data_IF_884781972043
#
_entry.id   IF_884781972043
#
_cell.length_a   1.000
_cell.length_b   1.000
_cell.length_c   1.000
_cell.angle_alpha   90.00
_cell.angle_beta   90.00
_cell.angle_gamma   90.00
#
_symmetry.space_group_name_H-M   'P 1'
#
loop_
_entity.id
_entity.type
_entity.pdbx_description
1 polymer ?
#
# COMPACT_ATOMS: atom_id res chain seq x y z
N UNK A 1 -37.39 -4.01 31.85
CA UNK A 1 -36.09 -3.15 31.24
C UNK A 1 -35.27 -4.02 30.56
N UNK A 2 -35.16 -3.34 28.96
CA UNK A 2 -34.95 -3.83 27.61
C UNK A 2 -32.87 -2.87 27.96
N UNK A 3 -32.17 -3.79 27.65
CA UNK A 3 -30.46 -3.48 27.63
C UNK A 3 -30.46 -2.86 26.25
N UNK A 4 -30.18 -1.64 26.48
CA UNK A 4 -29.74 -1.09 25.26
C UNK A 4 -28.50 -1.49 24.82
N UNK A 5 -28.90 -1.93 23.58
CA UNK A 5 -27.65 -2.42 22.66
C UNK A 5 -26.45 -1.13 22.41
N UNK A 6 -25.08 -1.61 22.59
CA UNK A 6 -24.12 -0.20 22.24
C UNK A 6 -24.24 0.01 21.26
N UNK A 7 -24.72 0.98 20.84
CA UNK A 7 -24.51 1.59 18.92
C UNK A 7 -23.31 1.56 18.90
N UNK A 8 -22.19 1.08 18.16
CA UNK A 8 -21.16 0.69 17.37
C UNK A 8 -21.08 2.79 17.38
N UNK A 9 -19.75 3.14 18.00
CA UNK A 9 -19.31 4.46 18.07
C UNK A 9 -18.66 4.32 16.31
N UNK A 10 -18.52 3.53 15.12
CA UNK A 10 -18.36 4.06 14.04
C UNK A 10 -18.52 5.16 13.26
N UNK A 11 -17.56 6.01 13.24
CA UNK A 11 -18.09 7.21 12.31
C UNK A 11 -19.04 6.89 11.19
N UNK A 12 -19.85 8.33 10.74
CA UNK A 12 -20.97 7.87 9.82
C UNK A 12 -20.30 7.49 8.62
N UNK A 13 -20.62 6.19 8.36
CA UNK A 13 -19.85 5.60 7.17
C UNK A 13 -20.37 6.10 5.59
N UNK A 14 -19.67 6.98 4.80
CA UNK A 14 -19.54 6.92 3.62
C UNK A 14 -19.11 5.15 3.13
N UNK A 15 -19.13 4.70 2.71
CA UNK A 15 -18.26 3.24 2.74
C UNK A 15 -17.12 3.44 1.89
N UNK A 16 -15.91 2.98 2.11
CA UNK A 16 -14.79 2.99 1.51
C UNK A 16 -14.99 2.75 0.12
N UNK A 17 -14.85 3.24 -1.02
CA UNK A 17 -14.56 2.63 -2.14
C UNK A 17 -13.45 1.39 -2.77
N UNK A 18 -13.34 1.09 -3.36
CA UNK A 18 -12.39 -0.08 -3.61
C UNK A 18 -11.47 0.09 -5.00
N UNK A 19 -10.53 0.12 -4.76
CA UNK A 19 -8.86 -0.07 -5.97
C UNK A 19 -8.33 -1.28 -5.73
N UNK A 20 -7.70 -1.11 -6.64
CA UNK A 20 -6.66 -2.47 -6.67
C UNK A 20 -5.38 -1.56 -7.96
N UNK A 21 -3.85 -2.60 -7.70
CA UNK A 21 -2.64 -1.81 -8.17
C UNK A 21 -2.90 -2.67 -9.31
N UNK A 22 -2.59 -1.95 -10.67
CA UNK A 22 -2.00 -2.57 -11.59
C UNK A 22 -1.35 -3.67 -11.98
N UNK A 23 -0.51 -4.04 -10.79
CA UNK A 23 0.38 -5.23 -10.76
C UNK A 23 -0.21 -6.19 -10.29
N UNK A 24 -1.07 -6.29 -9.73
CA UNK A 24 -2.20 -7.23 -9.14
C UNK A 24 -3.04 -7.91 -9.96
N UNK A 25 -3.15 -7.34 -11.25
CA UNK A 25 -3.98 -7.73 -12.40
C UNK A 25 -3.41 -8.45 -13.15
N UNK A 26 -1.99 -8.79 -13.32
CA UNK A 26 -0.83 -9.53 -13.85
C UNK A 26 0.29 -8.75 -14.52
N UNK A 27 0.87 -9.73 -14.50
CA UNK A 27 2.52 -9.10 -15.02
C UNK A 27 2.61 -7.78 -16.25
N UNK A 28 2.79 -7.15 -15.78
CA UNK A 28 3.32 -6.12 -17.59
C UNK A 28 3.99 -6.66 -18.64
N UNK A 29 4.78 -7.48 -18.27
CA UNK A 29 5.76 -8.29 -19.34
C UNK A 29 4.91 -9.54 -20.19
N UNK A 30 3.54 -9.64 -19.39
CA UNK A 30 2.98 -11.13 -20.15
C UNK A 30 1.65 -10.12 -20.43
N UNK A 31 0.71 -9.47 -19.69
CA UNK A 31 -0.63 -8.86 -19.87
C UNK A 31 -0.48 -7.52 -20.09
N UNK A 32 -1.32 -7.50 -21.35
CA UNK A 32 -1.76 -5.81 -21.85
C UNK A 32 -2.28 -4.59 -20.73
N UNK A 33 -1.77 -3.70 -20.27
CA UNK A 33 -2.68 -3.06 -19.69
C UNK A 33 -4.43 -2.95 -19.67
N UNK A 34 -4.34 -2.19 -21.12
CA UNK A 34 -6.20 -2.13 -21.18
C UNK A 34 -6.90 -3.42 -20.61
N UNK A 35 -6.85 -4.87 -21.31
CA UNK A 35 -7.64 -5.77 -20.92
C UNK A 35 -7.79 -5.89 -19.17
N UNK A 36 -6.29 -5.67 -18.55
CA UNK A 36 -6.71 -5.68 -17.02
C UNK A 36 -6.98 -4.77 -16.51
N UNK A 37 -7.17 -3.53 -17.00
CA UNK A 37 -8.36 -2.32 -16.59
C UNK A 37 -9.45 -2.59 -16.89
N UNK A 38 -10.06 -3.21 -18.19
CA UNK A 38 -11.46 -3.96 -18.10
C UNK A 38 -11.63 -4.61 -17.49
N UNK A 39 -11.15 -5.93 -16.79
CA UNK A 39 -11.28 -6.88 -16.15
C UNK A 39 -11.32 -6.07 -14.72
N UNK A 40 -10.45 -5.12 -14.27
CA UNK A 40 -11.01 -4.72 -13.00
C UNK A 40 -12.48 -3.58 -13.18
N UNK A 41 -12.66 -3.05 -14.00
CA UNK A 41 -13.77 -2.61 -14.01
C UNK A 41 -14.91 -3.60 -14.14
N UNK A 42 -15.16 -4.41 -14.56
CA UNK A 42 -16.21 -5.59 -14.89
C UNK A 42 -16.44 -6.16 -13.20
N UNK A 43 -15.05 -6.06 -12.53
CA UNK A 43 -14.98 -6.70 -11.09
C UNK A 43 -15.82 -6.05 -10.15
N UNK A 44 -16.13 -4.28 -10.78
CA UNK A 44 -16.29 -3.50 -9.66
C UNK A 44 -15.50 -2.52 -8.99
N UNK A 45 -14.12 -2.24 -9.56
CA UNK A 45 -13.47 -1.35 -8.58
C UNK A 45 -14.07 0.24 -8.76
N UNK A 46 -13.42 0.78 -7.99
CA UNK A 46 -13.23 2.46 -8.60
C UNK A 46 -12.57 3.22 -8.68
N UNK A 47 -11.20 2.54 -8.37
CA UNK A 47 -9.76 2.86 -8.20
C UNK A 47 -8.60 2.05 -9.05
N UNK A 48 -7.96 2.71 -9.42
CA UNK A 48 -6.48 2.30 -10.09
C UNK A 48 -5.37 2.69 -9.34
N UNK A 49 -4.21 1.80 -8.56
CA UNK A 49 -2.86 2.50 -8.82
C UNK A 49 -2.31 1.94 -9.84
N UNK A 50 -1.87 3.65 -10.48
CA UNK A 50 -1.04 3.16 -11.46
C UNK A 50 0.51 2.96 -11.28
N UNK A 51 0.86 1.37 -11.25
CA UNK A 51 2.43 1.17 -11.15
C UNK A 51 3.28 1.56 -12.48
N UNK A 52 4.24 1.83 -12.17
CA UNK A 52 5.20 2.37 -13.18
C UNK A 52 5.71 1.49 -14.17
N UNK A 53 5.51 0.18 -13.93
CA UNK A 53 6.36 -0.62 -14.67
C UNK A 53 4.62 -0.90 -15.97
N UNK A 54 4.19 -1.33 -15.15
CA UNK A 54 2.69 -1.24 -15.55
C UNK A 54 2.91 0.32 -17.02
N UNK A 55 2.83 1.39 -16.86
CA UNK A 55 2.96 2.63 -17.53
C UNK A 55 3.89 2.27 -18.10
N UNK A 56 5.30 2.01 -18.13
CA UNK A 56 6.53 1.77 -19.06
C UNK A 56 5.96 0.96 -19.84
N UNK A 57 5.83 -0.23 -19.80
CA UNK A 57 5.14 -1.11 -20.80
C UNK A 57 3.78 -0.67 -21.47
N UNK A 58 3.01 0.20 -20.81
CA UNK A 58 1.32 0.69 -21.70
C UNK A 58 2.46 1.93 -22.67
N UNK A 59 3.24 2.61 -22.40
CA UNK A 59 4.30 3.54 -23.33
C UNK A 59 4.84 2.85 -24.61
N UNK A 60 5.47 1.63 -24.03
CA UNK A 60 6.55 0.42 -25.33
C UNK A 60 5.48 0.20 -26.14
N UNK A 61 3.93 -0.72 -26.08
CA UNK A 61 2.90 -0.81 -26.92
C UNK A 61 2.70 0.31 -27.76
N UNK A 62 2.91 1.15 -27.33
CA UNK A 62 2.73 2.55 -28.62
C UNK A 62 3.95 3.47 -28.96
N UNK A 63 4.98 2.24 -29.12
CA UNK A 63 6.15 3.03 -29.60
C UNK A 63 6.84 3.80 -29.11
N UNK A 64 6.44 4.33 -27.90
CA UNK A 64 7.37 5.38 -26.95
C UNK A 64 8.65 4.54 -25.94
N UNK A 65 9.40 4.83 -25.56
CA UNK A 65 10.50 4.22 -24.63
C UNK A 65 10.20 4.21 -23.35
N UNK A 66 10.34 2.99 -22.53
CA UNK A 66 9.06 2.48 -21.55
C UNK A 66 10.26 3.04 -20.30
N UNK A 67 11.51 3.60 -20.42
CA UNK A 67 12.61 3.96 -20.13
C UNK A 67 12.88 5.50 -19.40
N UNK A 68 11.91 5.79 -20.34
CA UNK A 68 11.33 7.84 -20.31
C UNK A 68 10.50 7.77 -20.10
N UNK A 69 9.25 6.74 -19.00
CA UNK A 69 8.09 7.01 -18.93
C UNK A 69 7.91 8.17 -18.06
N UNK A 70 8.73 9.28 -17.45
CA UNK A 70 8.36 9.96 -16.92
C UNK A 70 9.00 11.70 -17.41
N UNK A 71 9.23 11.44 -18.44
CA UNK A 71 10.09 12.72 -19.34
C UNK A 71 8.56 13.27 -19.87
N UNK A 72 8.52 14.58 -19.23
CA UNK A 72 7.17 14.79 -19.74
C UNK A 72 7.12 15.81 -21.33
N UNK A 73 7.42 14.93 -21.98
CA UNK A 73 7.31 15.15 -23.54
C UNK A 73 6.25 15.57 -23.97
N UNK A 74 5.55 15.91 -25.25
CA UNK A 74 4.04 16.36 -26.11
C UNK A 74 3.72 15.04 -25.88
N UNK A 75 4.25 13.54 -26.48
CA UNK A 75 3.71 12.53 -26.79
C UNK A 75 3.44 11.65 -25.50
N UNK A 76 3.91 11.32 -24.39
CA UNK A 76 3.95 11.01 -23.04
C UNK A 76 2.84 11.50 -22.84
N UNK A 77 3.16 13.09 -23.11
CA UNK A 77 1.83 13.61 -22.13
C UNK A 77 0.42 13.26 -22.72
N UNK A 78 0.38 13.10 -23.91
CA UNK A 78 -0.65 12.66 -24.85
C UNK A 78 -0.83 11.47 -24.59
N UNK A 79 -0.29 10.42 -24.37
CA UNK A 79 -0.46 9.00 -24.05
C UNK A 79 -1.47 8.92 -22.47
N UNK A 80 -0.54 9.73 -21.71
CA UNK A 80 -0.98 10.27 -19.99
C UNK A 80 -2.41 10.19 -20.23
N UNK A 81 -3.24 10.99 -20.64
CA UNK A 81 -4.21 11.38 -20.93
C UNK A 81 -5.22 10.30 -21.54
N UNK A 82 -4.86 9.68 -23.10
CA UNK A 82 -5.05 8.79 -23.35
C UNK A 82 -5.71 7.47 -22.11
N UNK A 83 -4.86 7.39 -21.67
CA UNK A 83 -4.85 6.43 -20.60
C UNK A 83 -5.58 7.15 -19.03
N UNK A 84 -5.80 8.57 -18.81
CA UNK A 84 -7.02 8.91 -17.32
C UNK A 84 -7.82 8.40 -18.36
N UNK A 85 -8.02 8.90 -19.30
CA UNK A 85 -9.66 9.04 -20.10
C UNK A 85 -10.69 7.70 -20.56
N UNK A 86 -9.16 6.60 -21.30
CA UNK A 86 -9.82 4.85 -20.86
C UNK A 86 -9.91 4.91 -19.70
N UNK A 87 -9.55 4.95 -18.77
CA UNK A 87 -10.05 4.38 -17.17
C UNK A 87 -11.01 5.36 -16.83
N UNK A 88 -11.53 6.62 -16.94
CA UNK A 88 -12.53 7.07 -16.96
C UNK A 88 -13.85 6.53 -17.60
N UNK A 89 -13.48 6.21 -18.83
CA UNK A 89 -14.24 5.70 -19.98
C UNK A 89 -15.08 4.44 -18.94
N UNK A 90 -14.32 3.74 -18.57
CA UNK A 90 -14.62 2.53 -18.01
C UNK A 90 -14.91 2.67 -16.46
N UNK A 91 -15.57 4.18 -15.54
CA UNK A 91 -16.17 4.14 -14.47
C UNK A 91 -15.07 3.95 -13.19
N UNK A 92 -13.79 4.44 -13.65
CA UNK A 92 -12.86 4.01 -12.51
C UNK A 92 -12.30 5.39 -12.41
N UNK A 93 -11.28 5.91 -11.72
CA UNK A 93 -9.75 6.67 -11.36
C UNK A 93 -9.10 6.61 -11.29
N UNK A 94 -7.89 6.75 -11.81
CA UNK A 94 -6.53 6.61 -10.83
C UNK A 94 -6.49 7.38 -9.81
N UNK A 95 -6.09 6.99 -8.67
CA UNK A 95 -6.01 7.36 -7.45
C UNK A 95 -4.71 7.43 -6.74
N UNK A 96 -3.22 7.21 -8.03
CA UNK A 96 -2.66 7.62 -7.65
C UNK A 96 -1.22 7.15 -8.86
N UNK A 97 0.00 7.43 -8.85
CA UNK A 97 0.66 6.94 -9.61
C UNK A 97 2.12 6.50 -8.32
N UNK A 98 2.64 5.38 -8.60
CA UNK A 98 3.66 5.12 -7.53
C UNK A 98 4.40 3.87 -8.52
N UNK A 99 5.34 3.12 -7.86
CA UNK A 99 6.12 4.08 -6.59
C UNK A 99 7.23 5.02 -7.32
N UNK A 100 7.44 6.41 -6.05
CA UNK A 100 8.66 6.56 -6.10
C UNK A 100 10.16 5.83 -5.22
N UNK A 101 11.18 5.79 -5.61
CA UNK A 101 12.00 4.78 -4.94
C UNK A 101 13.51 5.60 -4.83
N UNK A 102 14.05 5.52 -3.76
CA UNK A 102 15.42 6.08 -3.23
C UNK A 102 15.63 7.40 -3.47
N UNK A 103 14.61 8.48 -3.13
CA UNK A 103 14.21 9.69 -3.36
C UNK A 103 15.27 11.02 -2.07
N UNK A 104 14.45 10.80 -0.23
CA UNK A 104 14.84 10.95 0.49
C UNK A 104 16.06 10.68 0.79
N UNK A 105 16.44 11.20 1.96
CA UNK A 105 18.24 11.09 2.53
C UNK A 105 18.97 11.03 1.98
N UNK A 106 19.39 11.53 0.62
CA UNK A 106 20.46 11.80 -0.36
C UNK A 106 21.50 12.55 0.54
N UNK A 107 23.03 12.45 1.00
CA UNK A 107 23.47 13.19 1.23
C UNK A 107 24.44 14.42 0.21
N UNK A 108 24.67 14.01 -0.52
CA UNK A 108 25.33 14.64 -2.01
C UNK A 108 24.03 15.33 -2.74
N UNK A 109 24.89 16.51 -2.39
CA UNK A 109 24.07 17.49 -3.03
C UNK A 109 23.28 17.35 -4.66
N UNK A 110 24.06 17.79 -5.29
CA UNK A 110 23.77 17.35 -6.70
C UNK A 110 23.12 15.63 -6.52
N UNK A 111 23.10 14.67 -6.09
CA UNK A 111 22.42 13.48 -6.60
C UNK A 111 20.86 13.92 -5.86
N UNK A 112 21.05 14.80 -4.79
CA UNK A 112 19.60 15.23 -4.01
C UNK A 112 18.89 16.04 -4.93
N UNK A 113 19.84 16.74 -5.51
CA UNK A 113 18.97 17.61 -6.44
C UNK A 113 18.22 16.72 -7.64
N UNK A 114 18.83 16.11 -8.06
CA UNK A 114 18.48 15.25 -9.52
C UNK A 114 17.62 14.18 -8.95
N UNK A 115 17.00 13.56 -7.42
CA UNK A 115 16.28 13.18 -6.80
C UNK A 115 14.49 13.39 -6.99
N UNK A 116 15.25 14.70 -6.34
CA UNK A 116 13.90 15.83 -6.46
C UNK A 116 13.38 16.04 -7.82
N UNK A 117 14.17 16.60 -8.84
CA UNK A 117 13.76 16.78 -9.76
C UNK A 117 13.06 15.76 -10.45
N UNK A 118 13.77 14.60 -10.34
CA UNK A 118 12.60 13.41 -10.50
C UNK A 118 11.18 13.36 -10.40
N UNK A 119 10.77 13.68 -8.86
CA UNK A 119 9.34 13.99 -8.39
C UNK A 119 8.65 14.88 -9.43
N UNK A 120 9.19 15.85 -9.25
CA UNK A 120 8.69 16.88 -10.41
C UNK A 120 8.64 16.66 -11.84
N UNK A 121 9.13 15.88 -12.54
CA UNK A 121 8.69 15.40 -13.65
C UNK A 121 7.49 14.55 -13.63
N UNK A 122 6.87 13.90 -12.49
CA UNK A 122 5.83 13.42 -12.19
C UNK A 122 4.46 14.52 -12.20
N UNK A 123 4.44 16.07 -11.60
CA UNK A 123 3.27 16.58 -11.81
C UNK A 123 2.65 16.98 -13.14
N UNK A 124 3.60 17.24 -14.08
CA UNK A 124 2.42 17.46 -15.09
C UNK A 124 1.91 15.98 -15.96
N UNK A 125 2.42 14.78 -15.96
CA UNK A 125 1.46 13.30 -15.16
C UNK A 125 0.19 13.15 -15.06
N UNK A 126 0.57 13.99 -13.17
CA UNK A 126 -0.48 13.61 -12.74
C UNK A 126 -1.79 14.63 -12.51
N UNK A 127 -1.64 15.53 -13.40
CA UNK A 127 -2.51 16.23 -14.43
C UNK A 127 -3.35 15.30 -15.72
N UNK A 128 -2.29 14.79 -16.49
CA UNK A 128 -2.78 14.19 -17.29
C UNK A 128 -3.38 12.52 -17.02
N UNK A 129 -3.26 12.27 -15.94
CA UNK A 129 -3.56 11.04 -15.15
C UNK A 129 -4.95 11.48 -14.60
N UNK A 130 -5.57 12.81 -14.31
CA UNK A 130 -6.45 13.06 -13.62
C UNK A 130 -6.37 12.86 -12.07
N UNK A 131 -5.00 12.90 -11.70
CA UNK A 131 -4.58 12.29 -9.84
C UNK A 131 -4.18 13.30 -9.40
N UNK A 132 -4.57 13.82 -8.47
CA UNK A 132 -3.63 14.51 -7.65
C UNK A 132 -2.24 13.92 -6.30
N UNK A 133 -2.17 12.67 -6.51
CA UNK A 133 -1.49 11.68 -5.61
C UNK A 133 -0.50 11.19 -6.35
N UNK A 134 0.54 11.11 -5.87
CA UNK A 134 2.20 10.11 -6.06
C UNK A 134 2.81 10.13 -4.79
N UNK A 135 2.87 8.54 -4.77
CA UNK A 135 3.40 8.09 -3.36
C UNK A 135 5.03 7.59 -3.66
N UNK A 136 5.86 7.80 -2.72
CA UNK A 136 7.50 7.44 -2.19
C UNK A 136 7.21 6.20 -1.37
N UNK A 137 7.92 5.09 -1.73
CA UNK A 137 8.46 4.36 -0.84
C UNK A 137 9.89 4.96 0.20
N UNK A 138 9.47 4.52 1.38
CA UNK A 138 10.75 4.86 1.87
C UNK A 138 12.25 4.36 1.81
N UNK A 139 13.28 5.15 1.91
CA UNK A 139 14.52 4.84 1.42
C UNK A 139 15.51 3.64 1.90
N UNK A 140 15.40 2.56 0.96
CA UNK A 140 16.19 1.26 1.39
C UNK A 140 17.77 1.20 1.25
N UNK A 141 17.86 2.28 0.76
CA UNK A 141 19.81 2.29 0.41
C UNK A 141 20.37 2.21 1.68
N UNK A 142 21.53 1.58 2.43
CA UNK A 142 21.70 1.22 3.52
C UNK A 142 23.70 1.80 3.38
N UNK A 143 24.05 2.20 2.12
CA UNK A 143 25.13 2.87 1.83
C UNK A 143 26.10 4.19 2.76
N UNK A 144 26.64 4.55 2.36
CA UNK A 144 26.90 5.61 3.39
C UNK A 144 26.61 6.99 2.29
N UNK A 145 26.01 6.97 1.31
CA UNK A 145 25.89 8.41 0.03
C UNK A 145 24.42 8.47 0.88
N UNK A 146 23.65 7.99 1.75
CA UNK A 146 22.20 8.33 1.94
C UNK A 146 22.33 8.23 3.83
N UNK A 147 21.19 8.52 4.45
CA UNK A 147 20.91 9.08 5.84
C UNK A 147 19.24 8.63 5.92
N UNK A 148 19.24 8.08 6.94
CA UNK A 148 17.55 8.11 7.28
C UNK A 148 17.36 8.72 8.54
N UNK A 149 17.94 10.31 9.26
CA UNK A 149 18.11 10.84 9.68
C UNK A 149 16.77 11.77 9.46
N UNK A 150 15.98 11.64 10.99
CA UNK A 150 14.75 12.40 10.55
C UNK A 150 14.23 13.98 10.23
N UNK A 151 15.43 14.37 10.75
CA UNK A 151 15.61 16.02 10.22
C UNK A 151 15.42 15.95 8.81
N UNK A 152 16.60 15.14 8.06
CA UNK A 152 16.95 15.48 6.80
C UNK A 152 15.56 14.87 6.18
N UNK A 153 15.02 13.56 6.34
CA UNK A 153 14.41 12.91 5.88
C UNK A 153 13.38 13.76 5.17
N UNK A 154 12.80 14.65 6.87
CA UNK A 154 11.04 15.13 6.83
C UNK A 154 11.86 16.15 6.08
N UNK A 155 13.06 16.59 6.32
CA UNK A 155 13.32 18.26 5.14
C UNK A 155 13.22 17.84 3.63
N UNK A 156 13.45 16.50 3.53
CA UNK A 156 13.08 16.41 1.77
C UNK A 156 11.91 16.01 1.65
N UNK A 157 10.96 15.61 2.62
CA UNK A 157 9.24 16.08 1.74
C UNK A 157 8.76 17.14 2.06
N UNK A 158 9.14 18.15 3.25
CA UNK A 158 8.63 18.87 3.35
C UNK A 158 9.29 19.90 1.71
N UNK A 159 10.07 19.65 1.18
CA UNK A 159 10.41 20.77 -0.01
C UNK A 159 9.84 20.03 -1.11
N UNK A 160 9.62 18.69 -1.12
CA UNK A 160 8.81 17.94 -2.18
C UNK A 160 7.31 18.48 -2.48
N UNK A 161 6.72 18.54 -1.16
CA UNK A 161 5.28 19.08 -0.97
C UNK A 161 5.44 20.37 -1.19
N UNK A 162 6.49 21.41 -0.73
CA UNK A 162 6.40 22.96 -1.40
C UNK A 162 6.31 22.47 -3.09
N UNK A 163 7.66 21.83 -3.71
CA UNK A 163 7.39 21.73 -5.01
C UNK A 163 6.03 21.24 -5.34
N UNK A 164 5.15 20.87 -5.11
CA UNK A 164 3.72 20.15 -5.49
C UNK A 164 3.02 21.36 -5.58
N UNK A 165 3.31 21.79 -3.98
CA UNK A 165 2.28 23.53 -3.98
C UNK A 165 2.40 24.32 -5.16
N UNK A 166 3.68 24.86 -5.51
CA UNK A 166 3.98 25.59 -6.15
C UNK A 166 3.97 25.26 -7.74
N UNK A 167 4.08 24.03 -8.03
CA UNK A 167 3.24 23.42 -9.18
C UNK A 167 1.86 23.71 -9.38
N UNK A 168 1.00 23.20 -8.11
CA UNK A 168 -0.31 23.65 -8.30
C UNK A 168 -0.52 25.16 -8.46
N UNK A 169 -0.07 25.56 -7.94
CA UNK A 169 -0.72 27.12 -7.74
C UNK A 169 0.02 27.87 -9.04
N UNK A 170 0.68 27.71 -10.09
CA UNK A 170 1.09 28.11 -11.01
C UNK A 170 -0.11 27.41 -12.44
N UNK A 171 -0.38 26.21 -12.37
CA UNK A 171 -0.76 25.50 -13.24
C UNK A 171 -2.76 26.04 -13.09
N UNK A 172 -2.58 26.31 -11.71
CA UNK A 172 -4.61 26.66 -10.99
C UNK A 172 -5.03 25.40 -11.04
N UNK A 173 -4.60 23.99 -11.19
CA UNK A 173 -4.86 23.24 -10.69
C UNK A 173 -5.14 22.40 -8.91
N UNK A 174 -5.76 21.24 -8.95
CA UNK A 174 -5.89 20.63 -7.05
C UNK A 174 -4.28 21.20 -6.44
N UNK A 175 -4.30 21.03 -5.71
CA UNK A 175 -3.35 20.45 -4.55
C UNK A 175 -2.28 19.27 -4.89
N UNK A 176 -1.42 19.13 -5.53
CA UNK A 176 -0.91 18.01 -5.44
C UNK A 176 -0.50 17.53 -4.24
N UNK A 177 -0.29 16.28 -4.18
CA UNK A 177 -0.35 15.26 -2.78
C UNK A 177 1.14 14.29 -3.06
N UNK A 178 2.06 14.08 -1.95
CA UNK A 178 3.46 13.86 -1.73
C UNK A 178 2.62 12.52 -0.98
N UNK A 179 2.36 10.96 -1.25
CA UNK A 179 2.79 10.36 -0.11
C UNK A 179 3.98 9.35 0.61
N UNK A 180 4.04 9.23 1.53
CA UNK A 180 4.85 8.26 2.35
C UNK A 180 5.20 7.44 2.37
N UNK A 181 5.34 5.77 2.56
CA UNK A 181 5.25 4.43 2.49
C UNK A 181 6.21 3.86 3.10
N UNK A 182 6.35 3.36 4.55
CA UNK A 182 7.25 2.29 4.55
C UNK A 182 7.57 1.18 4.40
N UNK A 183 8.56 0.71 3.97
CA UNK A 183 8.71 -0.39 3.63
C UNK A 183 9.46 -1.49 4.99
N UNK A 184 8.79 -2.59 5.22
CA UNK A 184 9.23 -3.52 6.20
C UNK A 184 10.73 -4.14 6.14
N UNK A 185 11.36 -3.48 4.98
CA UNK A 185 13.20 -3.55 5.18
C UNK A 185 13.49 -2.26 4.91
N UNK A 186 12.98 -1.15 5.22
CA UNK A 186 13.52 -0.27 5.00
C UNK A 186 14.23 0.37 6.48
N UNK A 187 15.14 1.10 6.52
CA UNK A 187 15.56 1.93 7.84
C UNK A 187 14.04 2.03 8.77
N UNK A 188 13.46 2.72 8.20
CA UNK A 188 11.81 3.33 8.88
C UNK A 188 10.87 2.83 8.39
N UNK A 189 11.01 1.27 9.21
CA UNK A 189 10.04 0.21 8.33
C UNK A 189 8.91 -0.05 9.30
N UNK A 190 8.30 1.19 10.51
CA UNK A 190 7.10 0.88 11.26
C UNK A 190 6.29 2.07 10.46
N UNK A 191 5.11 1.57 10.69
CA UNK A 191 3.83 2.84 10.63
C UNK A 191 4.36 4.12 11.42
N UNK A 192 4.79 4.04 12.59
CA UNK A 192 5.30 5.10 13.40
C UNK A 192 6.26 5.95 12.85
N UNK A 193 7.16 4.93 12.53
CA UNK A 193 8.95 5.47 12.00
C UNK A 193 7.91 6.68 10.59
N UNK A 194 7.10 5.91 10.07
CA UNK A 194 6.81 6.77 8.83
C UNK A 194 6.20 8.04 9.35
N UNK A 195 5.29 8.21 9.85
CA UNK A 195 4.17 9.15 10.42
C UNK A 195 4.96 10.35 11.30
N UNK A 196 5.78 9.58 11.80
CA UNK A 196 7.04 11.10 12.88
C UNK A 196 7.95 11.57 11.04
N UNK A 197 8.14 10.89 10.45
CA UNK A 197 8.49 11.92 9.15
C UNK A 197 7.83 12.64 8.40
N UNK A 198 6.11 12.07 8.34
CA UNK A 198 5.39 13.08 7.47
C UNK A 198 4.82 14.02 8.81
N UNK A 199 5.01 14.05 9.76
CA UNK A 199 4.45 15.00 11.13
C UNK A 199 5.58 15.81 10.87
N UNK A 200 7.06 15.56 11.08
CA UNK A 200 8.22 16.45 11.29
C UNK A 200 8.31 17.25 9.71
N UNK A 201 7.91 16.94 8.74
CA UNK A 201 7.72 17.20 7.31
C UNK A 201 6.68 18.75 7.70
N UNK A 202 6.05 18.73 8.69
CA UNK A 202 4.98 19.56 8.62
C UNK A 202 4.40 20.62 7.48
N UNK A 203 3.44 19.59 6.22
CA UNK A 203 2.98 20.10 4.89
C UNK A 203 1.47 19.55 4.97
N UNK A 204 0.74 20.29 4.80
CA UNK A 204 -0.87 19.70 4.52
C UNK A 204 -0.71 18.75 3.53
N UNK A 205 -0.37 18.72 2.26
CA UNK A 205 0.23 17.75 1.14
C UNK A 205 0.93 17.05 1.04
N UNK A 206 1.60 16.82 2.85
CA UNK A 206 2.56 15.74 2.69
C UNK A 206 1.80 14.34 3.59
N UNK A 207 1.38 13.32 3.08
CA UNK A 207 0.87 12.54 3.84
C UNK A 207 1.14 11.03 4.03
N UNK A 208 0.85 9.85 5.03
CA UNK A 208 1.25 8.75 5.10
C UNK A 208 0.32 7.44 4.07
N UNK A 209 0.78 6.83 3.46
CA UNK A 209 0.46 5.66 3.04
C UNK A 209 0.58 4.76 3.58
N UNK A 210 -0.54 3.73 4.12
CA UNK A 210 -0.17 2.78 4.82
C UNK A 210 -0.60 1.70 4.34
N UNK A 211 0.24 0.14 3.93
CA UNK A 211 0.37 -0.92 2.91
C UNK A 211 0.45 -1.54 4.44
N UNK A 212 -1.08 -2.49 4.64
CA UNK A 212 -1.15 -3.19 5.54
C UNK A 212 -0.11 -4.63 5.69
N UNK A 213 0.07 -4.95 4.35
CA UNK A 213 1.40 -5.72 3.90
C UNK A 213 2.63 -5.43 5.01
N UNK A 214 3.00 -4.49 4.55
CA UNK A 214 4.20 -3.84 5.61
C UNK A 214 4.29 -3.30 6.77
N UNK A 215 3.04 -3.05 7.42
CA UNK A 215 3.00 -3.09 8.61
C UNK A 215 3.19 -4.18 9.39
N UNK A 216 2.22 -5.66 9.39
CA UNK A 216 2.30 -6.73 9.02
C UNK A 216 3.46 -7.80 9.34
N UNK A 217 4.44 -7.52 8.13
CA UNK A 217 5.70 -7.87 8.05
C UNK A 217 6.54 -6.87 8.92
N UNK A 218 6.15 -6.26 9.37
CA UNK A 218 6.83 -5.46 10.46
C UNK A 218 6.88 -5.96 11.83
N UNK A 219 5.71 -5.66 12.03
CA UNK A 219 5.27 -6.06 13.27
C UNK A 219 4.53 -7.27 14.11
N UNK A 220 4.51 -8.30 12.84
CA UNK A 220 3.50 -9.31 13.03
C UNK A 220 4.77 -10.82 12.75
N UNK A 221 4.89 -10.29 11.12
CA UNK A 221 5.05 -12.01 10.53
C UNK A 221 7.08 -11.62 10.69
N UNK A 222 6.86 -13.09 10.63
CA UNK A 222 8.26 -13.55 10.21
C UNK A 222 8.28 -14.94 9.42
N UNK A 223 8.27 -14.80 8.11
CA UNK A 223 8.65 -15.80 7.10
C UNK A 223 9.50 -16.50 6.96
N UNK A 224 10.59 -16.08 7.97
CA UNK A 224 11.57 -17.30 7.78
C UNK A 224 11.56 -18.33 9.38
N UNK A 225 10.33 -17.95 10.48
CA UNK A 225 10.65 -18.21 11.58
C UNK A 225 10.44 -20.07 11.63
N UNK A 226 12.03 -20.67 12.36
CA UNK A 226 12.24 -21.32 12.44
C UNK A 226 11.07 -22.36 12.80
N UNK A 227 10.07 -22.63 13.61
CA UNK A 227 9.19 -23.16 14.24
C UNK A 227 7.99 -23.51 13.09
N UNK A 228 7.95 -23.01 11.96
CA UNK A 228 6.73 -22.95 10.90
C UNK A 228 5.90 -21.98 11.34
N UNK A 229 5.44 -21.47 11.94
CA UNK A 229 4.55 -20.55 12.53
C UNK A 229 4.34 -19.07 11.87
N UNK A 230 5.68 -18.94 11.34
CA UNK A 230 5.22 -17.42 10.28
C UNK A 230 5.15 -16.19 11.32
N UNK A 231 5.61 -16.05 12.64
CA UNK A 231 5.11 -15.05 13.46
C UNK A 231 6.99 -14.49 14.14
N UNK A 232 6.59 -13.12 14.35
CA UNK A 232 8.08 -12.47 15.13
C UNK A 232 8.01 -13.44 16.74
N UNK A 233 6.59 -13.14 17.41
CA UNK A 233 7.09 -13.57 18.46
C UNK A 233 6.37 -15.10 18.86
N UNK A 234 6.80 -15.90 19.42
CA UNK A 234 6.51 -17.49 19.97
C UNK A 234 4.89 -18.00 19.98
N UNK A 235 4.21 -16.93 20.27
CA UNK A 235 2.75 -16.99 20.72
C UNK A 235 1.92 -16.73 19.33
N UNK A 236 0.92 -17.01 18.94
CA UNK A 236 -0.02 -15.91 18.67
C UNK A 236 -1.01 -14.96 19.30
N UNK A 237 -0.98 -15.51 20.68
CA UNK A 237 -1.68 -14.30 21.69
C UNK A 237 -0.69 -13.19 22.21
N UNK A 238 0.29 -13.78 22.18
CA UNK A 238 1.27 -12.34 22.30
C UNK A 238 1.71 -11.60 21.09
N UNK A 239 1.56 -11.72 20.11
CA UNK A 239 2.00 -11.46 18.90
C UNK A 239 0.30 -10.91 18.02
N UNK A 240 -0.48 -11.11 18.16
CA UNK A 240 -1.82 -10.08 18.90
C UNK A 240 -1.64 -8.87 19.80
N UNK A 241 -1.24 -9.34 20.68
CA UNK A 241 -1.70 -8.56 21.83
C UNK A 241 -0.71 -7.46 21.45
N UNK A 242 0.75 -7.06 21.36
CA UNK A 242 1.41 -6.25 20.56
C UNK A 242 1.30 -5.44 19.66
N UNK A 243 0.72 -6.20 18.43
CA UNK A 243 -0.17 -5.52 17.58
C UNK A 243 -0.92 -4.57 17.59
N UNK A 244 -1.88 -5.32 18.24
CA UNK A 244 -3.05 -4.52 19.05
C UNK A 244 -2.80 -3.20 19.83
N UNK A 245 -1.96 -3.42 20.59
CA UNK A 245 -1.06 -2.32 21.26
C UNK A 245 -0.67 -1.21 20.27
N UNK A 246 -0.06 -1.85 19.31
CA UNK A 246 0.34 -0.63 18.48
C UNK A 246 -0.41 -0.17 17.27
N UNK A 247 -1.39 -0.81 16.65
CA UNK A 247 -2.38 -0.34 16.04
C UNK A 247 -3.64 0.54 16.84
N UNK A 248 -3.84 0.18 18.06
CA UNK A 248 -4.40 1.16 19.35
C UNK A 248 -3.88 2.56 19.15
N UNK A 249 -2.34 2.25 18.87
CA UNK A 249 -1.59 3.79 18.96
C UNK A 249 -1.97 4.65 17.47
N UNK A 250 -2.01 3.69 16.49
CA UNK A 250 -2.00 4.16 15.63
C UNK A 250 -3.74 4.64 14.97
N UNK A 251 -4.71 3.80 15.56
CA UNK A 251 -6.03 4.65 15.38
C UNK A 251 -6.12 6.16 16.11
N UNK A 252 -5.41 6.17 17.10
CA UNK A 252 -5.63 7.47 18.21
C UNK A 252 -4.42 8.42 17.63
N UNK A 253 -3.63 8.22 17.23
CA UNK A 253 -2.93 9.20 17.04
C UNK A 253 -2.66 10.06 15.59
N UNK A 254 -2.57 9.56 14.70
CA UNK A 254 -3.03 9.52 12.73
C UNK A 254 -4.58 10.30 12.83
N UNK A 255 -4.79 11.43 12.85
CA UNK A 255 -5.67 11.93 11.49
C UNK A 255 -5.76 11.21 10.33
N UNK A 256 -7.23 10.93 9.94
CA UNK A 256 -7.57 10.26 9.17
C UNK A 256 -7.15 11.10 7.70
N UNK A 257 -7.59 12.65 7.61
CA UNK A 257 -6.58 12.85 6.40
C UNK A 257 -5.51 13.18 6.37
N UNK A 258 -4.72 12.46 7.16
CA UNK A 258 -3.38 12.14 6.80
C UNK A 258 -2.74 11.03 6.77
N UNK A 259 -3.69 10.19 6.34
CA UNK A 259 -3.06 8.90 5.56
C UNK A 259 -4.12 9.45 4.51
N UNK A 260 -3.37 9.59 3.22
CA UNK A 260 -3.88 9.93 1.40
C UNK A 260 -4.16 8.84 1.07
N UNK A 261 -3.52 7.62 1.56
CA UNK A 261 -3.60 5.94 1.01
C UNK A 261 -3.20 4.93 1.46
N UNK A 262 -4.34 4.03 0.91
CA UNK A 262 -4.09 2.49 2.16
C UNK A 262 -4.36 1.21 0.99
N UNK A 263 -3.43 0.51 1.25
CA UNK A 263 -3.16 -0.75 0.58
C UNK A 263 -3.39 -1.72 1.50
N UNK A 264 -4.16 -2.96 1.33
CA UNK A 264 -4.70 -4.18 1.46
C UNK A 264 -3.58 -5.11 0.71
N UNK A 265 -2.74 -6.39 1.78
CA UNK A 265 -2.66 -7.80 1.68
C UNK A 265 -2.22 -8.21 2.59
N UNK A 266 -2.43 -9.38 2.37
CA UNK A 266 -1.95 -10.74 3.04
C UNK A 266 -0.77 -11.37 2.90
N UNK A 267 -0.34 -12.19 3.12
CA UNK A 267 0.92 -13.25 2.49
C UNK A 267 0.50 -14.50 2.72
N UNK A 268 1.41 -15.29 1.80
CA UNK A 268 1.32 -16.95 2.39
C UNK A 268 2.59 -17.61 3.17
N UNK A 269 1.83 -17.97 4.18
CA UNK A 269 2.75 -18.63 5.24
C UNK A 269 3.45 -19.81 5.01
N UNK A 270 5.16 -19.35 4.82
CA UNK A 270 6.10 -20.64 4.25
C UNK A 270 6.64 -21.23 5.05
N UNK A 271 6.86 -22.13 4.63
CA UNK A 271 7.41 -23.55 5.17
C UNK A 271 9.17 -23.20 4.75
N UNK A 272 9.60 -22.95 6.43
CA UNK A 272 10.91 -22.72 7.44
C UNK A 272 11.89 -23.74 6.38
N UNK A 273 11.35 -24.89 5.57
CA UNK A 273 12.52 -26.14 5.29
C UNK A 273 12.64 -25.61 4.03
N UNK A 274 11.57 -25.09 3.05
CA UNK A 274 11.89 -24.31 1.51
C UNK A 274 12.29 -23.09 1.33
N UNK A 275 11.88 -22.29 2.30
CA UNK A 275 11.79 -21.03 1.97
C UNK A 275 12.71 -20.28 3.02
N UNK A 276 14.33 -19.30 2.31
CA UNK A 276 15.04 -19.33 3.21
C UNK A 276 15.38 -17.46 2.74
N UNK A 277 16.11 -17.07 3.52
CA UNK A 277 16.63 -15.84 3.06
C UNK A 277 17.15 -15.56 2.05
N UNK A 278 17.49 -14.71 1.35
CA UNK A 278 18.36 -14.27 0.07
C UNK A 278 19.75 -14.29 0.10
N UNK A 279 20.60 -14.85 -0.17
CA UNK A 279 22.18 -15.28 0.09
C UNK A 279 22.94 -14.14 -0.73
N UNK A 280 22.37 -13.33 -1.47
CA UNK A 280 22.83 -11.62 -2.14
C UNK A 280 22.41 -10.88 -0.74
N UNK A 281 23.11 -10.06 0.66
CA UNK A 281 22.98 -9.35 1.12
C UNK A 281 22.61 -8.46 0.30
N UNK A 282 22.74 -7.90 -0.82
CA UNK A 282 22.35 -6.38 -0.94
C UNK A 282 20.79 -6.68 -1.55
N UNK A 283 20.40 -8.39 -0.85
CA UNK A 283 19.05 -8.30 -1.55
C UNK A 283 18.07 -8.43 0.01
N UNK A 284 17.16 -6.85 0.35
CA UNK A 284 16.26 -7.08 1.48
C UNK A 284 15.68 -8.74 1.99
N UNK A 285 16.18 -8.74 3.32
CA UNK A 285 15.08 -10.42 3.21
C UNK A 285 13.43 -10.67 2.64
N UNK A 286 13.08 -9.49 3.22
CA UNK A 286 11.72 -9.85 3.18
C UNK A 286 11.40 -9.15 1.82
N UNK A 287 12.40 -9.04 0.69
CA UNK A 287 11.64 -8.72 -0.61
C UNK A 287 11.31 -9.80 -1.36
N UNK A 288 11.76 -11.13 -1.55
CA UNK A 288 11.61 -11.96 -2.79
C UNK A 288 10.13 -12.45 -1.73
N UNK A 289 9.67 -12.83 -0.30
CA UNK A 289 8.75 -12.57 0.09
C UNK A 289 7.43 -11.75 -0.48
N UNK A 290 7.85 -10.36 -0.13
CA UNK A 290 7.07 -9.37 -0.24
C UNK A 290 6.81 -9.58 -2.25
N UNK A 291 7.88 -10.30 -2.74
CA UNK A 291 7.41 -9.60 -4.32
C UNK A 291 6.60 -11.03 -5.41
N UNK A 292 6.70 -12.30 -4.38
CA UNK A 292 6.31 -13.25 -4.73
C UNK A 292 5.16 -14.42 -3.67
N UNK A 293 4.50 -13.76 -2.89
CA UNK A 293 4.03 -14.38 -1.83
C UNK A 293 2.86 -13.72 -1.46
N UNK A 294 2.27 -12.49 -1.76
CA UNK A 294 1.46 -11.66 -0.84
C UNK A 294 0.07 -11.97 -1.70
N UNK A 295 -0.66 -12.03 -0.76
CA UNK A 295 -2.33 -13.00 -0.80
C UNK A 295 -3.12 -11.51 -0.86
N UNK A 296 -4.50 -11.77 -1.33
CA UNK A 296 -5.42 -10.98 -1.35
C UNK A 296 -5.64 -11.36 0.14
N UNK A 297 -6.49 -10.18 0.97
CA UNK A 297 -6.66 -10.59 2.57
C UNK A 297 -8.04 -11.70 2.60
N UNK A 298 -7.86 -12.13 3.40
CA UNK A 298 -8.29 -13.18 4.35
C UNK A 298 -8.72 -14.56 3.13
N UNK A 299 -7.43 -14.89 2.36
CA UNK A 299 -7.81 -16.06 1.52
C UNK A 299 -6.92 -17.24 2.48
N UNK A 300 -7.41 -17.81 3.75
CA UNK A 300 -6.76 -18.60 4.03
C UNK A 300 -5.88 -19.80 3.60
N UNK A 301 -7.60 -20.26 2.77
CA UNK A 301 -7.33 -21.65 1.78
C UNK A 301 -6.08 -21.53 0.53
N UNK A 302 -5.56 -20.39 0.66
CA UNK A 302 -4.19 -20.26 0.16
C UNK A 302 -3.47 -20.05 0.88
N UNK A 303 -3.45 -19.97 1.62
CA UNK A 303 -1.90 -19.54 3.23
C UNK A 303 -2.27 -18.87 3.81
N UNK A 304 -3.12 -17.20 3.74
CA UNK A 304 -3.11 -16.26 3.95
C UNK A 304 -3.47 -16.42 5.42
N UNK A 305 -2.62 -15.53 6.19
CA UNK A 305 -2.14 -15.32 7.91
C UNK A 305 -2.40 -15.12 8.60
N UNK A 306 -2.31 -13.20 7.87
CA UNK A 306 -1.96 -12.11 8.90
C UNK A 306 -3.21 -11.69 9.22
N UNK A 307 -3.37 -10.41 10.63
CA UNK A 307 -4.65 -10.28 10.92
C UNK A 307 -5.07 -8.57 10.30
N UNK A 308 -4.89 -9.09 8.87
CA UNK A 308 -5.17 -7.99 7.53
C UNK A 308 -6.15 -7.14 8.57
N UNK A 309 -7.62 -7.62 8.83
CA UNK A 309 -8.50 -7.06 9.29
C UNK A 309 -8.42 -5.86 10.62
N UNK A 310 -7.09 -6.33 11.67
CA UNK A 310 -6.82 -5.13 12.43
C UNK A 310 -6.09 -4.33 11.65
N UNK A 311 -5.58 -4.34 10.89
CA UNK A 311 -4.40 -2.70 10.58
C UNK A 311 -6.19 -2.37 9.50
N UNK A 312 -7.01 -2.98 8.87
CA UNK A 312 -8.22 -1.81 8.51
C UNK A 312 -8.92 -1.51 9.70
N UNK A 313 -9.51 -2.34 10.34
CA UNK A 313 -10.09 -1.14 11.60
C UNK A 313 -9.41 -0.52 12.46
N UNK A 314 -8.26 -0.59 12.03
CA UNK A 314 -7.07 0.98 12.67
C UNK A 314 -7.36 2.21 12.56
N UNK A 315 -7.40 1.52 10.69
CA UNK A 315 -7.26 2.65 9.46
C UNK A 315 -8.08 3.22 9.42
N UNK A 316 -9.50 2.69 9.55
CA UNK A 316 -10.75 3.10 9.34
C UNK A 316 -11.05 3.98 10.46
N UNK A 317 -10.48 3.98 11.81
CA UNK A 317 -10.91 3.98 13.14
C UNK A 317 -10.58 6.07 12.79
N UNK A 318 -9.27 5.85 12.61
CA UNK A 318 -8.72 7.29 11.94
C UNK A 318 -9.52 8.46 11.60
N UNK A 319 -11.03 7.75 11.27
CA UNK A 319 -11.89 8.60 10.04
C UNK A 319 -11.25 8.59 8.66
N UNK A 320 -10.54 7.97 8.21
CA UNK A 320 -9.86 7.66 6.45
C UNK A 320 -10.98 7.97 5.59
N UNK A 321 -10.86 8.24 4.71
CA UNK A 321 -11.98 8.09 4.06
C UNK A 321 -12.06 7.90 2.60
N UNK A 322 -10.64 7.89 2.01
CA UNK A 322 -10.23 7.38 0.91
C UNK A 322 -10.55 5.85 0.04
N UNK A 323 -9.64 5.52 -0.46
CA UNK A 323 -10.14 4.11 -1.28
C UNK A 323 -9.26 3.35 -0.40
N UNK A 324 -10.01 1.70 -0.34
CA UNK A 324 -9.00 0.28 0.31
C UNK A 324 -8.81 -0.45 -1.10
N UNK A 325 -7.47 -0.17 -1.09
CA UNK A 325 -7.00 -0.54 -2.73
C UNK A 325 -6.00 -2.12 -2.08
N UNK A 326 -6.01 -3.26 -3.19
CA UNK A 326 -5.25 -4.04 -2.83
C UNK A 326 -3.62 -3.82 -3.63
N UNK A 327 -2.63 -4.11 -2.79
CA UNK A 327 -1.43 -4.29 -3.66
C UNK A 327 -1.28 -5.66 -3.60
N UNK A 328 -0.85 -6.76 -4.53
CA UNK A 328 -0.71 -7.87 -4.40
C UNK A 328 0.18 -8.15 -5.56
N UNK A 329 1.62 -9.02 -5.03
CA UNK A 329 2.36 -9.24 -6.03
C UNK A 329 2.61 -11.05 -5.70
N UNK A 330 2.54 -11.94 -6.27
CA UNK A 330 2.43 -13.21 -6.32
C UNK A 330 2.58 -13.83 -7.87
N UNK A 331 3.34 -15.03 -7.72
CA UNK A 331 3.30 -15.82 -8.60
C UNK A 331 2.70 -16.26 -9.74
N UNK A 332 0.93 -16.20 -8.86
CA UNK A 332 0.27 -17.18 -9.84
C UNK A 332 -0.33 -15.46 -10.86
N UNK A 333 0.83 -14.08 -10.99
CA UNK A 333 -0.14 -13.19 -11.69
C UNK A 333 0.80 -13.38 -12.86
N UNK A 334 2.02 -14.26 -12.95
CA UNK A 334 2.74 -14.51 -13.88
C UNK A 334 2.37 -15.55 -15.14
N UNK A 335 1.43 -15.74 -14.63
CA UNK A 335 0.72 -16.85 -15.58
C UNK A 335 0.52 -16.68 -17.31
N UNK A 336 1.03 -17.42 -17.77
CA UNK A 336 0.34 -16.85 -19.49
C UNK A 336 -0.83 -17.14 -19.16
N UNK A 337 -1.59 -16.38 -20.53
CA UNK A 337 -2.61 -16.29 -20.82
C UNK A 337 -4.12 -15.16 -20.41
N UNK A 338 -4.90 -14.99 -21.10
CA UNK A 338 -5.93 -13.79 -20.87
C UNK A 338 -6.96 -13.98 -19.50
N UNK A 339 -6.66 -14.79 -19.02
CA UNK A 339 -7.66 -14.85 -17.82
C UNK A 339 -7.29 -14.46 -16.59
N UNK A 340 -5.93 -14.29 -16.60
CA UNK A 340 -5.01 -14.24 -15.33
C UNK A 340 -6.05 -12.59 -14.87
N UNK A 341 -5.81 -12.17 -15.18
CA UNK A 341 -6.31 -9.94 -14.69
C UNK A 341 -8.19 -10.38 -14.27
N UNK A 342 -9.18 -11.25 -15.18
CA UNK A 342 -9.83 -11.19 -14.72
C UNK A 342 -10.33 -12.36 -13.31
N UNK A 343 -9.57 -13.49 -13.22
CA UNK A 343 -9.53 -13.87 -11.76
C UNK A 343 -8.95 -13.62 -10.81
N UNK A 344 -7.98 -12.59 -11.12
CA UNK A 344 -6.99 -11.88 -9.96
C UNK A 344 -8.34 -10.84 -9.61
N UNK A 345 -9.22 -9.97 -10.58
CA UNK A 345 -9.94 -8.62 -10.36
C UNK A 345 -11.23 -9.29 -9.46
N UNK A 346 -11.63 -10.82 -9.37
CA UNK A 346 -13.05 -11.10 -8.95
C UNK A 346 -12.05 -11.73 -7.88
N UNK A 347 -11.20 -12.34 -7.48
CA UNK A 347 -10.96 -12.67 -6.04
C UNK A 347 -10.63 -11.63 -5.31
N UNK A 348 -9.86 -10.41 -6.17
CA UNK A 348 -9.49 -9.26 -5.08
C UNK A 348 -11.14 -8.82 -4.02
N UNK A 349 -12.04 -8.49 -5.62
CA UNK A 349 -12.80 -7.44 -5.07
C UNK A 349 -13.73 -8.15 -3.70
N UNK A 350 -14.01 -9.72 -3.89
CA UNK A 350 -14.57 -10.36 -2.97
C UNK A 350 -13.83 -10.47 -1.44
N UNK A 351 -12.45 -10.59 -1.75
CA UNK A 351 -11.43 -10.20 -0.35
C UNK A 351 -11.26 -8.71 -0.05
N UNK A 352 -11.61 -7.79 -0.48
CA UNK A 352 -11.79 -6.41 0.07
C UNK A 352 -13.36 -6.34 0.79
N UNK A 353 -14.44 -6.98 0.36
CA UNK A 353 -15.55 -7.04 0.85
C UNK A 353 -15.55 -7.58 1.95
N UNK A 354 -15.07 -9.24 2.05
CA UNK A 354 -14.64 -9.34 3.27
C UNK A 354 -13.81 -8.91 4.35
N UNK A 355 -12.63 -7.97 3.76
CA UNK A 355 -11.90 -7.46 4.41
C UNK A 355 -12.64 -6.59 5.95
N UNK A 356 -13.11 -5.91 4.77
CA UNK A 356 -14.43 -4.38 5.15
C UNK A 356 -15.20 -5.26 6.28
N UNK A 357 -15.87 -6.08 5.91
CA UNK A 357 -17.11 -6.55 6.93
C UNK A 357 -16.21 -7.38 8.05
N UNK A 358 -14.99 -8.14 8.01
CA UNK A 358 -14.41 -8.34 9.35
C UNK A 358 -13.43 -7.04 10.00
N UNK A 359 -13.13 -6.05 9.38
CA UNK A 359 -12.80 -5.29 9.79
C UNK A 359 -13.85 -4.42 10.81
N UNK A 360 -14.72 -4.44 10.33
CA UNK A 360 -16.04 -3.56 10.87
C UNK A 360 -17.01 -4.14 12.02
N UNK A 361 -16.78 -5.60 12.29
CA UNK A 361 -17.12 -6.50 12.92
C UNK A 361 -16.40 -6.23 14.16
N UNK A 362 -15.55 -5.97 14.06
CA UNK A 362 -14.08 -5.98 15.39
C UNK A 362 -14.77 -5.06 16.27
N UNK A 363 -14.50 -5.01 17.75
CA UNK A 363 -15.35 -4.24 18.87
C UNK A 363 -13.79 -2.76 18.77
N UNK A 364 -14.03 -2.00 19.43
CA UNK A 364 -13.20 -0.59 19.06
C UNK A 364 -11.77 -0.98 20.31
N UNK A 365 -11.11 -1.75 19.68
CA UNK A 365 -9.76 -1.98 20.56
C UNK A 365 -8.79 -1.02 20.92
N UNK A 366 -8.89 0.12 19.91
CA UNK A 366 -8.56 1.31 20.90
C UNK A 366 -9.09 2.23 21.74
N UNK A 367 -10.52 1.70 21.81
CA UNK A 367 -11.09 2.60 23.04
C UNK A 367 -10.56 1.84 24.43
N UNK A 368 -10.78 0.15 24.60
CA UNK A 368 -10.81 0.01 25.55
C UNK A 368 -9.64 -1.59 25.72
N UNK A 369 -9.29 -1.57 26.77
CA UNK A 369 -8.38 -3.01 26.95
C UNK A 369 -9.59 -4.18 27.16
N UNK A 370 -10.97 -3.94 26.89
CA UNK A 370 -11.71 -4.99 27.43
C UNK A 370 -11.79 -5.06 25.20
N UNK A 371 -12.29 -4.20 24.88
CA UNK A 371 -12.35 -4.42 23.69
C UNK A 371 -11.07 -5.02 22.78
N UNK A 372 -10.29 -4.75 23.16
CA UNK A 372 -8.84 -4.75 22.84
C UNK A 372 -8.90 -6.48 23.11
N UNK A 373 -9.11 -7.45 24.30
CA UNK A 373 -8.83 -8.54 24.50
C UNK A 373 -9.77 -9.52 23.34
N UNK A 374 -11.29 -8.47 23.50
CA UNK A 374 -12.50 -9.31 22.58
C UNK A 374 -11.58 -9.49 20.97
N UNK A 375 -11.10 -8.24 20.78
CA UNK A 375 -10.20 -8.00 18.80
C UNK A 375 -9.76 -9.30 19.20
N UNK A 376 -8.98 -9.53 19.97
CA UNK A 376 -7.85 -10.66 19.98
C UNK A 376 -8.33 -11.98 20.10
N UNK A 377 -9.13 -11.89 20.91
CA UNK A 377 -9.95 -13.22 20.97
C UNK A 377 -11.32 -13.85 19.64
N UNK A 378 -11.26 -12.82 19.04
CA UNK A 378 -12.38 -13.21 17.77
C UNK A 378 -11.23 -13.26 16.64
N UNK A 379 -10.06 -12.92 16.32
CA UNK A 379 -8.76 -12.62 15.48
C UNK A 379 -8.09 -14.36 15.75
N UNK A 380 -7.79 -14.26 16.89
CA UNK A 380 -7.01 -15.38 17.16
C UNK A 380 -7.85 -16.67 16.62
N UNK A 381 -9.50 -16.81 17.25
CA UNK A 381 -10.31 -18.04 16.83
C UNK A 381 -10.67 -18.19 15.58
N UNK A 382 -10.37 -17.12 14.85
CA UNK A 382 -10.41 -17.19 12.87
C UNK A 382 -8.91 -17.52 12.23
N UNK A 383 -7.85 -17.35 12.95
CA UNK A 383 -6.42 -17.85 12.67
C UNK A 383 -6.90 -19.42 13.18
N UNK A 384 -6.63 -19.70 14.20
CA UNK A 384 -6.61 -21.21 14.37
C UNK A 384 -7.37 -22.29 13.36
N UNK A 385 -8.68 -21.64 13.34
CA UNK A 385 -9.67 -22.43 12.69
C UNK A 385 -9.08 -22.34 11.09
N UNK A 386 -8.31 -21.57 10.71
CA UNK A 386 -7.67 -21.50 9.75
C UNK A 386 -6.42 -22.69 9.42
N UNK A 387 -5.72 -22.54 10.16
CA UNK A 387 -4.29 -23.51 10.33
C UNK A 387 -5.15 -25.07 10.63
N UNK A 388 -5.85 -25.37 11.10
CA UNK A 388 -6.18 -26.88 11.33
C UNK A 388 -7.18 -27.41 9.75
N UNK A 389 -7.17 -26.27 8.47
CA UNK A 389 -7.57 -26.42 6.94
C UNK A 389 -6.19 -26.80 6.36
N UNK A 390 -4.85 -26.69 6.41
CA UNK A 390 -3.93 -26.68 5.50
C UNK A 390 -3.02 -28.14 6.36
#
# INVERSE_FOLDING_TARGET
>A
MASMASMSTWPPSTMNEFGIATVSLGNWREHRLTPRLESAAKAGYQWIDLFDECWAAYLEERGLPGDQLWEPTPENLRVARQLGDLVKSLGMRIACTQPLRQIEGVKDPVERRATLDLVAKRFPFMRAFDTDLVFMCANIRTDDGVTSDLKTVSRDLAQLGDMAAAYASKDGGRMLKIGYEGLSWATRNTWSASWEVVRFANRPNVGLVVDAFNVLAAEFADPYNPAGHGRIYPTLDESLDILTGSLSSLARTIPGDRIFFFQCGDAELMNPETFHPPTDPSTPALLPWSRKHRLYPLEQSLGGYMPVELVAAAVLATGYTGPMSLEVFNTSLNQPGGDVARVHASRGIVSLQRLTEAARALPPFWESQADAQQAITDVSRRLRASSQRL
#
